data_IF_586123378127
#
_entry.id   IF_586123378127
#
_cell.length_a   1.000
_cell.length_b   1.000
_cell.length_c   1.000
_cell.angle_alpha   90.00
_cell.angle_beta   90.00
_cell.angle_gamma   90.00
#
_symmetry.space_group_name_H-M   'P 1'
#
loop_
_entity.id
_entity.type
_entity.pdbx_description
1 polymer ?
#
# COMPACT_ATOMS: atom_id res chain seq x y z
N UNK A 1 3.22 23.99 2.07
CA UNK A 1 3.39 22.97 1.75
C UNK A 1 3.02 22.57 0.46
N UNK A 2 3.38 22.23 -0.70
CA UNK A 2 2.61 21.75 -1.85
C UNK A 2 2.71 20.53 -1.78
N UNK A 3 1.99 19.44 -1.70
CA UNK A 3 1.91 17.84 -1.40
C UNK A 3 1.44 17.25 -3.07
N UNK A 4 1.96 16.23 -3.26
CA UNK A 4 1.93 15.23 -4.47
C UNK A 4 1.45 14.10 -3.68
N UNK A 5 0.24 13.85 -4.31
CA UNK A 5 0.04 12.23 -3.84
C UNK A 5 -0.25 11.08 -5.16
N UNK A 6 0.33 10.53 -5.68
CA UNK A 6 0.39 9.46 -6.92
C UNK A 6 -0.87 8.23 -6.56
N UNK A 7 -1.51 8.07 -7.36
CA UNK A 7 -2.49 7.08 -6.61
C UNK A 7 -3.65 7.93 -5.44
N UNK A 8 -4.12 8.86 -5.48
CA UNK A 8 -4.67 9.13 -4.14
C UNK A 8 -6.08 8.98 -4.04
N UNK A 9 -6.72 8.11 -5.12
CA UNK A 9 -7.92 7.94 -5.62
C UNK A 9 -7.83 6.63 -4.80
N UNK A 10 -6.46 5.77 -4.93
CA UNK A 10 -6.85 4.24 -3.86
C UNK A 10 -6.80 4.04 -2.76
N UNK A 11 -7.15 3.29 -1.83
CA UNK A 11 -7.10 3.02 -1.29
C UNK A 11 -5.94 3.57 0.06
N UNK A 12 -4.95 3.63 0.10
CA UNK A 12 -3.66 3.91 0.80
C UNK A 12 -4.31 5.81 0.86
N UNK A 13 -4.18 6.03 -0.43
CA UNK A 13 -3.58 7.71 -1.29
C UNK A 13 -4.94 8.33 -0.35
N UNK A 14 -6.16 7.83 -0.41
CA UNK A 14 -7.72 8.59 -0.43
C UNK A 14 -7.60 8.30 1.41
N UNK A 15 -7.27 7.64 2.68
CA UNK A 15 -7.21 7.55 3.88
C UNK A 15 -5.72 8.96 4.28
N UNK A 16 -4.39 8.88 3.23
CA UNK A 16 -3.36 9.88 3.42
C UNK A 16 -3.80 11.01 3.29
N UNK A 17 -4.94 11.26 2.42
CA UNK A 17 -5.20 13.21 1.69
C UNK A 17 -6.19 13.52 2.73
N UNK A 18 -6.95 12.31 3.11
CA UNK A 18 -8.05 12.97 4.39
C UNK A 18 -7.68 12.86 5.62
N UNK A 19 -5.85 12.72 6.35
CA UNK A 19 -5.86 13.24 7.27
C UNK A 19 -4.80 14.54 6.53
N UNK A 20 -3.80 14.88 5.59
CA UNK A 20 -3.17 15.74 5.15
C UNK A 20 -3.78 16.61 5.22
N UNK A 21 -5.36 16.68 4.40
CA UNK A 21 -6.30 17.96 4.64
C UNK A 21 -6.42 18.97 5.80
N UNK A 22 -6.42 18.25 6.86
CA UNK A 22 -6.73 18.67 8.32
C UNK A 22 -5.88 19.62 9.01
N UNK A 23 -4.10 19.53 7.99
CA UNK A 23 -3.23 20.46 8.68
C UNK A 23 -3.19 21.11 7.31
N UNK A 24 -3.85 21.70 6.69
CA UNK A 24 -3.78 22.86 5.91
C UNK A 24 -2.76 23.13 4.38
N UNK A 25 -2.50 21.95 4.27
CA UNK A 25 -1.75 21.65 3.14
C UNK A 25 -1.73 21.83 2.13
N UNK A 26 -1.91 22.16 0.74
CA UNK A 26 -2.03 22.24 -0.49
C UNK A 26 -1.71 20.81 -1.37
N UNK A 27 -2.52 20.19 -1.48
CA UNK A 27 -2.76 18.93 -1.96
C UNK A 27 -3.02 18.34 -3.18
N UNK A 28 -2.32 17.91 -4.39
CA UNK A 28 -2.76 17.63 -5.64
C UNK A 28 -2.97 15.93 -5.93
N UNK A 29 -3.46 15.63 -6.55
CA UNK A 29 -3.55 13.77 -6.22
C UNK A 29 -3.30 13.85 -8.18
N UNK A 30 -2.39 12.75 -8.56
CA UNK A 30 -2.24 12.55 -10.08
C UNK A 30 -2.80 10.68 -9.67
N UNK A 31 -3.74 10.01 -10.35
CA UNK A 31 -4.36 9.15 -10.31
C UNK A 31 -5.28 8.67 -11.76
N UNK A 32 -4.68 7.74 -12.44
CA UNK A 32 -5.29 7.41 -13.48
C UNK A 32 -6.97 6.34 -13.86
N UNK A 33 -6.99 6.69 -12.36
CA UNK A 33 -8.44 5.78 -12.06
C UNK A 33 -8.89 4.51 -12.28
N UNK A 34 -7.40 3.60 -12.51
CA UNK A 34 -7.44 2.09 -12.89
C UNK A 34 -7.72 1.06 -12.22
N UNK A 35 -7.42 1.23 -10.18
CA UNK A 35 -7.86 0.47 -9.47
C UNK A 35 -8.75 1.71 -8.37
N UNK A 36 -7.82 2.89 -8.06
CA UNK A 36 -8.63 4.34 -7.57
C UNK A 36 -10.37 4.71 -8.09
N UNK A 37 -11.13 4.99 -7.41
CA UNK A 37 -12.61 4.97 -7.76
C UNK A 37 -12.50 6.84 -7.45
N UNK A 38 -13.44 7.12 -8.10
CA UNK A 38 -13.79 8.87 -8.30
C UNK A 38 -14.55 9.21 -7.15
N UNK A 39 -15.39 8.35 -6.22
CA UNK A 39 -15.81 8.24 -5.27
C UNK A 39 -15.12 8.34 -4.06
N UNK A 40 -13.90 8.55 -3.97
CA UNK A 40 -12.51 8.40 -3.75
C UNK A 40 -12.13 9.92 -3.00
N UNK A 41 -12.50 10.90 -4.27
CA UNK A 41 -11.95 11.93 -3.96
C UNK A 41 -12.80 13.11 -3.48
N UNK A 42 -11.58 13.78 -2.75
CA UNK A 42 -11.88 14.72 -1.50
C UNK A 42 -12.08 16.16 -1.51
N UNK A 43 -12.78 16.76 -1.71
CA UNK A 43 -13.27 17.85 -1.51
C UNK A 43 -12.08 19.02 -1.20
N UNK A 44 -11.70 19.84 -1.72
CA UNK A 44 -10.24 21.16 -1.71
C UNK A 44 -9.44 20.05 -2.31
N UNK A 45 -9.21 19.31 -2.77
CA UNK A 45 -7.68 18.60 -3.30
C UNK A 45 -7.92 18.37 -4.65
N UNK A 46 -6.83 19.02 -5.23
CA UNK A 46 -6.83 18.99 -6.88
C UNK A 46 -6.72 17.61 -7.44
N UNK A 47 -7.66 17.06 -8.30
CA UNK A 47 -7.38 15.85 -8.98
C UNK A 47 -6.81 15.63 -10.27
N UNK A 48 -5.93 15.37 -10.88
CA UNK A 48 -5.09 15.35 -12.03
C UNK A 48 -5.40 14.11 -12.64
N UNK A 49 -6.46 13.62 -13.43
CA UNK A 49 -7.13 12.15 -14.14
C UNK A 49 -5.29 11.88 -15.19
N UNK A 50 -4.75 11.47 -15.06
CA UNK A 50 -3.34 10.65 -16.08
C UNK A 50 -2.66 9.97 -15.64
N UNK A 51 -1.93 9.30 -16.33
CA UNK A 51 -1.10 8.33 -15.86
C UNK A 51 0.22 8.72 -15.34
N UNK A 52 0.79 8.35 -14.64
CA UNK A 52 1.76 8.10 -13.26
C UNK A 52 3.23 8.67 -14.39
N UNK A 53 3.04 8.29 -15.57
CA UNK A 53 4.22 8.23 -16.62
C UNK A 53 4.32 9.50 -17.08
N UNK A 54 3.18 10.33 -17.02
CA UNK A 54 3.55 11.62 -17.27
C UNK A 54 3.58 12.55 -16.43
N UNK A 55 4.21 12.72 -15.10
CA UNK A 55 4.11 13.13 -14.33
C UNK A 55 4.89 14.00 -14.48
N UNK A 56 6.06 13.67 -15.30
CA UNK A 56 6.88 14.73 -16.16
C UNK A 56 6.70 15.92 -16.40
N UNK A 57 5.20 16.61 -16.75
CA UNK A 57 4.20 17.88 -17.08
C UNK A 57 4.05 18.27 -16.31
N UNK A 58 4.10 17.88 -15.24
CA UNK A 58 3.86 18.57 -13.41
C UNK A 58 4.80 19.60 -13.31
N UNK A 59 4.96 21.05 -13.06
CA UNK A 59 5.95 21.69 -12.29
C UNK A 59 6.84 21.60 -11.41
N UNK A 60 7.60 22.68 -10.86
CA UNK A 60 8.24 22.55 -9.62
C UNK A 60 7.48 23.24 -8.30
N UNK A 61 6.35 22.80 -8.61
CA UNK A 61 5.65 23.69 -7.37
C UNK A 61 5.55 22.74 -5.75
N UNK A 62 6.03 21.59 -5.98
CA UNK A 62 5.89 20.46 -5.37
C UNK A 62 6.92 20.48 -4.57
N UNK A 63 7.03 19.95 -2.90
CA UNK A 63 7.82 20.02 -1.78
C UNK A 63 7.87 18.79 -0.95
N UNK A 64 7.11 17.71 -1.28
CA UNK A 64 6.95 16.47 -0.92
C UNK A 64 5.79 15.77 -1.93
N UNK A 65 6.33 14.57 -2.77
CA UNK A 65 5.70 13.38 -3.00
C UNK A 65 5.38 12.28 -2.23
N UNK A 66 3.81 11.74 -1.92
CA UNK A 66 3.71 10.37 -1.80
C UNK A 66 3.42 9.73 -3.08
N UNK A 67 4.71 8.30 -3.29
CA UNK A 67 4.38 7.51 -4.36
C UNK A 67 3.61 6.59 -4.14
N UNK A 68 2.64 6.89 -4.67
CA UNK A 68 1.83 5.26 -3.61
C UNK A 68 0.90 4.67 -5.14
N UNK A 69 1.01 5.16 -6.38
CA UNK A 69 0.68 4.65 -7.53
C UNK A 69 1.21 3.69 -7.50
N UNK A 70 0.59 2.22 -7.93
CA UNK A 70 1.22 1.03 -8.35
C UNK A 70 0.08 0.64 -8.99
N UNK A 71 0.62 -0.98 -9.52
CA UNK A 71 -0.46 -2.00 -9.19
C UNK A 71 0.00 -2.94 -8.39
N UNK A 72 -0.73 -2.94 -7.36
CA UNK A 72 -0.76 -3.61 -5.93
C UNK A 72 -1.16 -5.19 -5.66
N UNK A 73 -1.43 -5.70 -6.73
CA UNK A 73 -2.30 -6.98 -6.22
C UNK A 73 -0.86 -8.35 -7.22
N UNK A 74 -1.08 -9.35 -6.25
CA UNK A 74 -0.76 -10.78 -6.84
C UNK A 74 -0.62 -11.57 -8.20
N UNK A 75 -1.94 -11.66 -7.63
CA UNK A 75 -2.76 -12.35 -9.01
C UNK A 75 -3.12 -11.93 -9.88
N UNK A 76 -3.84 -10.44 -10.07
CA UNK A 76 -3.74 -9.81 -10.98
C UNK A 76 -2.38 -9.48 -12.07
N UNK A 77 -1.54 -9.41 -11.17
CA UNK A 77 -0.01 -8.96 -11.71
C UNK A 77 0.63 -10.37 -12.55
N UNK A 78 -0.08 -11.89 -13.06
CA UNK A 78 -0.04 -13.04 -13.39
C UNK A 78 -0.97 -12.90 -14.73
N UNK A 79 -1.49 -11.97 -14.41
CA UNK A 79 -3.08 -11.62 -16.37
C UNK A 79 -2.00 -10.73 -16.57
N UNK A 80 -1.68 -9.81 -15.79
CA UNK A 80 -1.06 -8.90 -16.91
C UNK A 80 0.35 -8.12 -15.91
N UNK A 81 1.77 -9.33 -16.86
CA UNK A 81 3.03 -8.71 -16.25
C UNK A 81 3.60 -7.91 -16.60
N UNK A 82 2.79 -7.06 -18.09
CA UNK A 82 3.51 -5.80 -18.34
C UNK A 82 2.76 -4.70 -17.99
N UNK A 83 1.51 -4.85 -17.34
CA UNK A 83 1.40 -3.47 -16.71
C UNK A 83 2.09 -3.29 -15.35
N UNK A 84 2.10 -4.48 -14.46
CA UNK A 84 2.81 -4.34 -13.70
C UNK A 84 4.50 -3.77 -13.00
N UNK A 85 5.02 -4.10 -14.64
CA UNK A 85 6.53 -3.93 -14.78
C UNK A 85 6.08 -2.09 -15.38
N UNK A 86 5.51 -1.91 -16.11
CA UNK A 86 5.22 -0.69 -16.65
C UNK A 86 4.80 0.17 -15.62
N UNK A 87 3.89 0.14 -14.58
CA UNK A 87 3.15 1.25 -13.48
C UNK A 87 4.38 1.20 -12.31
N UNK A 88 4.63 0.19 -12.00
CA UNK A 88 5.71 0.08 -10.85
C UNK A 88 7.05 -0.18 -10.82
N UNK A 89 7.54 -0.21 -12.30
CA UNK A 89 9.04 -0.02 -12.47
C UNK A 89 9.23 1.30 -13.24
N UNK A 90 8.86 1.35 -14.33
CA UNK A 90 8.72 3.01 -15.36
C UNK A 90 8.24 4.02 -14.95
N UNK A 91 6.90 3.69 -13.86
CA UNK A 91 6.63 4.45 -13.13
C UNK A 91 7.34 5.30 -12.19
N UNK A 92 7.44 4.31 -11.78
CA UNK A 92 8.67 4.82 -10.51
C UNK A 92 9.99 5.88 -11.16
N UNK A 93 10.56 4.91 -12.14
CA UNK A 93 11.77 5.93 -12.65
C UNK A 93 11.78 7.24 -13.12
N UNK A 94 9.96 7.06 -13.32
CA UNK A 94 9.74 8.74 -14.03
C UNK A 94 9.42 9.52 -13.09
N UNK A 95 8.68 8.94 -11.63
CA UNK A 95 8.54 9.90 -10.47
C UNK A 95 10.16 10.22 -10.23
N UNK A 96 11.29 9.71 -10.74
CA UNK A 96 12.66 9.55 -9.79
C UNK A 96 13.42 10.74 -10.73
N UNK A 97 12.92 10.85 -11.98
CA UNK A 97 13.53 11.31 -12.84
C UNK A 97 12.67 12.97 -12.76
N UNK A 98 11.54 13.30 -12.49
CA UNK A 98 11.04 14.12 -12.15
C UNK A 98 11.48 14.96 -10.56
N UNK A 99 11.51 14.05 -9.67
CA UNK A 99 11.91 14.54 -8.14
C UNK A 99 13.34 15.00 -8.37
N UNK A 100 14.30 14.28 -9.09
CA UNK A 100 15.80 14.99 -9.32
C UNK A 100 15.53 16.34 -9.90
N UNK A 101 14.93 16.35 -10.83
CA UNK A 101 14.72 17.47 -11.90
C UNK A 101 14.21 18.72 -10.92
N UNK A 102 13.28 18.91 -10.06
CA UNK A 102 12.42 19.87 -9.11
C UNK A 102 12.90 19.97 -7.65
N UNK A 103 14.03 19.18 -7.50
CA UNK A 103 14.87 18.14 -6.07
C UNK A 103 13.51 18.34 -4.68
N UNK A 104 12.48 17.70 -5.23
CA UNK A 104 11.01 17.20 -4.56
C UNK A 104 11.55 15.60 -3.66
N UNK A 105 11.45 16.04 -2.08
CA UNK A 105 11.54 14.77 -1.48
C UNK A 105 10.42 13.84 -1.85
N UNK A 106 10.43 12.16 -2.18
CA UNK A 106 10.19 11.28 -2.23
C UNK A 106 9.42 10.23 -0.83
N UNK A 107 8.63 9.92 -1.01
CA UNK A 107 8.16 8.67 -0.29
C UNK A 107 7.38 7.67 -0.82
N UNK A 108 8.33 6.53 -1.14
CA UNK A 108 7.72 5.74 -2.06
C UNK A 108 7.25 4.30 -0.97
N UNK A 109 6.38 4.04 -1.85
CA UNK A 109 4.88 2.57 -1.10
C UNK A 109 5.96 1.58 -1.84
N UNK A 110 7.14 0.63 -0.98
CA UNK A 110 7.49 -0.86 -0.82
C UNK A 110 7.20 -1.72 -0.87
N UNK A 111 7.39 -2.67 -0.65
CA UNK A 111 6.33 -3.92 -0.30
C UNK A 111 7.53 -4.62 0.84
N UNK A 112 6.43 -5.66 1.84
CA UNK A 112 7.27 -6.61 2.65
C UNK A 112 7.35 -7.69 1.66
N UNK A 113 6.98 -8.00 0.20
CA UNK A 113 7.21 -9.17 -0.72
C UNK A 113 8.59 -8.73 -0.96
N UNK A 114 9.07 -7.77 -0.49
CA UNK A 114 11.21 -7.81 -0.81
C UNK A 114 11.65 -8.71 0.51
N UNK A 115 11.14 -9.29 0.49
CA UNK A 115 11.71 -10.35 1.72
C UNK A 115 11.53 -11.59 1.48
N UNK A 116 10.81 -12.07 0.15
CA UNK A 116 11.15 -13.30 -0.38
C UNK A 116 11.69 -13.28 -1.58
N UNK A 117 11.74 -14.28 -2.51
CA UNK A 117 12.05 -14.30 -4.07
C UNK A 117 11.10 -13.27 -4.60
N UNK A 118 12.18 -12.38 -5.48
CA UNK A 118 11.10 -11.48 -6.79
C UNK A 118 10.91 -12.29 -7.45
N UNK A 119 11.12 -13.36 -7.70
CA UNK A 119 10.71 -14.36 -8.77
C UNK A 119 9.04 -14.97 -8.46
N UNK A 120 8.94 -15.01 -6.90
CA UNK A 120 7.64 -16.04 -6.86
C UNK A 120 6.31 -14.93 -7.59
N UNK A 121 6.30 -13.80 -8.47
CA UNK A 121 5.61 -13.03 -9.10
C UNK A 121 5.87 -12.02 -9.53
N UNK A 122 4.92 -11.14 -10.67
CA UNK A 122 5.57 -10.54 -11.35
C UNK A 122 5.18 -9.07 -10.34
N UNK A 123 4.42 -9.24 -9.62
CA UNK A 123 4.27 -7.84 -8.56
C UNK A 123 5.40 -7.98 -7.70
N UNK A 124 5.95 -9.28 -7.19
CA UNK A 124 7.25 -8.88 -6.16
C UNK A 124 8.64 -8.26 -7.09
N UNK A 125 8.66 -9.02 -8.27
CA UNK A 125 9.80 -8.53 -9.15
C UNK A 125 9.15 -6.74 -9.28
N UNK A 126 8.36 -6.31 -9.68
CA UNK A 126 8.04 -5.07 -10.08
C UNK A 126 8.15 -4.18 -8.64
N UNK A 127 8.05 -4.67 -7.83
CA UNK A 127 8.43 -3.96 -6.38
C UNK A 127 9.64 -3.43 -6.09
N UNK A 128 10.77 -5.08 -6.00
CA UNK A 128 11.76 -5.06 -5.60
C UNK A 128 12.33 -4.36 -6.84
N UNK A 129 12.58 -4.00 -8.13
CA UNK A 129 13.15 -2.90 -9.11
C UNK A 129 12.69 -2.04 -9.03
N UNK A 130 11.62 -1.45 -8.43
CA UNK A 130 11.06 -0.10 -8.03
C UNK A 130 11.97 0.55 -6.59
N UNK A 131 12.30 -0.22 -5.91
CA UNK A 131 12.88 0.05 -4.38
C UNK A 131 14.42 0.05 -5.03
N UNK A 132 14.91 -0.82 -5.88
CA UNK A 132 16.52 -0.45 -6.42
C UNK A 132 16.36 0.83 -7.24
N UNK A 133 15.23 0.99 -7.95
CA UNK A 133 15.40 2.35 -8.53
C UNK A 133 15.58 3.23 -7.55
N UNK A 134 14.87 3.61 -6.80
CA UNK A 134 14.86 4.54 -5.66
C UNK A 134 16.50 4.44 -4.91
N UNK A 135 16.91 3.40 -4.34
CA UNK A 135 18.11 3.51 -3.97
C UNK A 135 19.33 3.71 -5.22
N UNK A 136 18.96 3.51 -6.16
CA UNK A 136 19.80 3.95 -7.52
C UNK A 136 20.26 5.53 -7.55
N UNK A 137 18.67 6.21 -7.40
CA UNK A 137 18.35 7.57 -7.65
C UNK A 137 19.03 8.25 -6.25
N UNK A 138 18.80 7.87 -5.10
CA UNK A 138 19.38 8.14 -4.01
C UNK A 138 20.97 8.35 -3.72
N UNK A 139 21.44 7.22 -3.74
CA UNK A 139 22.96 6.86 -3.87
C UNK A 139 23.44 8.00 -5.20
N UNK A 140 23.15 8.17 -6.40
CA UNK A 140 24.11 8.41 -7.51
C UNK A 140 23.38 9.97 -7.88
N UNK A 141 22.22 10.52 -7.67
CA UNK A 141 21.55 11.70 -8.04
C UNK A 141 21.13 12.40 -6.92
N UNK A 142 21.62 12.18 -5.61
CA UNK A 142 21.25 12.30 -4.61
C UNK A 142 19.92 13.39 -3.95
N UNK A 143 19.04 12.20 -4.83
CA UNK A 143 17.43 12.38 -4.58
C UNK A 143 16.80 12.33 -3.37
N UNK A 144 16.44 12.91 -2.42
CA UNK A 144 15.76 12.99 -1.36
C UNK A 144 14.63 11.69 -1.34
N UNK A 145 15.11 10.51 -1.10
CA UNK A 145 13.72 9.38 -0.91
C UNK A 145 13.73 8.82 -0.13
N UNK A 146 12.70 8.33 0.57
CA UNK A 146 12.67 7.04 1.71
C UNK A 146 11.47 6.07 1.55
N UNK A 147 12.29 4.83 1.48
CA UNK A 147 11.49 3.89 0.92
C UNK A 147 10.76 3.13 2.31
N UNK A 148 9.24 3.06 2.63
CA UNK A 148 8.70 2.26 3.25
C UNK A 148 8.07 1.09 2.45
N UNK A 149 7.79 -0.29 3.54
CA UNK A 149 7.26 -1.43 3.09
C UNK A 149 6.11 -1.85 4.12
N UNK A 150 5.33 -1.69 3.46
CA UNK A 150 3.88 -2.13 3.97
C UNK A 150 3.36 -3.72 3.77
N UNK A 151 2.88 -3.88 5.10
CA UNK A 151 2.15 -5.23 5.08
C UNK A 151 1.01 -5.17 5.23
N UNK A 152 0.22 -6.08 4.41
CA UNK A 152 -0.76 -7.07 4.48
C UNK A 152 -2.37 -5.30 5.04
N UNK A 153 -1.93 -3.82 4.80
CA UNK A 153 -3.14 -3.21 4.89
C UNK A 153 -4.24 -3.49 4.74
N UNK A 154 -5.15 -2.94 5.73
CA UNK A 154 -6.55 -2.59 5.98
C UNK A 154 -7.15 -1.86 6.47
N UNK A 155 -8.62 -1.88 6.23
CA UNK A 155 -9.37 -0.86 7.07
C UNK A 155 -10.35 -0.24 6.08
N UNK A 156 -10.73 1.18 6.46
CA UNK A 156 -11.91 2.25 5.72
C UNK A 156 -11.22 1.81 4.16
N UNK A 157 -12.11 2.12 3.04
CA UNK A 157 -11.73 2.56 1.81
C UNK A 157 -11.10 1.17 0.90
N UNK A 158 -10.84 0.46 2.13
CA UNK A 158 -9.90 -1.13 1.24
C UNK A 158 -10.80 -1.31 -0.02
N UNK A 159 -10.18 -2.10 -1.07
CA UNK A 159 -11.25 -2.74 -2.34
C UNK A 159 -12.00 -3.68 -1.79
N UNK A 160 -13.11 -3.69 -2.15
CA UNK A 160 -14.09 -4.87 -2.01
C UNK A 160 -14.29 -6.15 -3.07
N UNK A 161 -13.78 -5.71 -4.01
CA UNK A 161 -13.80 -6.57 -4.98
C UNK A 161 -12.71 -7.74 -5.08
N UNK A 162 -13.08 -8.93 -5.71
CA UNK A 162 -12.38 -10.27 -5.59
C UNK A 162 -10.91 -9.66 -6.51
N UNK A 163 -10.69 -8.70 -7.50
CA UNK A 163 -9.62 -8.74 -8.21
C UNK A 163 -8.44 -8.42 -7.45
N UNK A 164 -8.82 -6.61 -6.87
CA UNK A 164 -7.79 -5.69 -6.50
C UNK A 164 -8.37 -5.57 -4.58
N UNK A 165 -9.37 -6.76 -4.20
CA UNK A 165 -9.69 -6.27 -2.66
C UNK A 165 -8.44 -7.53 -2.11
N UNK A 166 -8.07 -6.80 -0.70
CA UNK A 166 -7.25 -8.15 -0.27
C UNK A 166 -8.21 -8.78 0.47
N UNK A 167 -7.87 -10.06 1.36
CA UNK A 167 -8.46 -11.06 1.82
C UNK A 167 -9.83 -10.49 2.86
N UNK A 168 -9.18 -9.33 3.99
CA UNK A 168 -10.51 -8.77 4.37
C UNK A 168 -11.67 -7.56 3.67
N UNK A 169 -11.04 -7.23 2.70
CA UNK A 169 -12.07 -6.46 1.40
C UNK A 169 -12.75 -7.48 0.79
N UNK A 170 -12.48 -8.59 0.17
CA UNK A 170 -13.09 -9.86 -0.57
C UNK A 170 -14.07 -10.28 0.56
N UNK A 171 -13.77 -10.82 1.79
CA UNK A 171 -15.01 -10.94 3.27
C UNK A 171 -15.99 -10.51 3.19
N UNK A 172 -15.38 -9.39 3.20
CA UNK A 172 -16.62 -8.16 3.97
C UNK A 172 -17.72 -8.34 2.89
N UNK A 173 -17.38 -8.34 1.78
CA UNK A 173 -17.95 -8.34 0.33
C UNK A 173 -18.95 -9.16 0.11
N UNK A 174 -18.41 -10.89 0.41
CA UNK A 174 -18.64 -12.21 0.45
C UNK A 174 -19.82 -12.38 2.11
N UNK A 175 -19.39 -11.16 2.95
CA UNK A 175 -20.31 -11.85 4.03
C UNK A 175 -22.02 -11.02 3.92
N UNK A 176 -21.78 -9.78 3.18
CA UNK A 176 -22.85 -8.66 2.07
C UNK A 176 -24.18 -9.82 1.47
N UNK A 177 -23.09 -10.50 0.64
CA UNK A 177 -23.81 -11.24 -0.26
C UNK A 177 -23.92 -12.62 0.37
N UNK A 178 -24.41 -12.87 1.23
CA UNK A 178 -24.34 -14.33 2.22
C UNK A 178 -23.24 -15.40 1.26
N UNK A 179 -22.78 -15.02 0.94
CA UNK A 179 -21.49 -16.09 0.26
C UNK A 179 -20.28 -16.90 1.21
N UNK A 180 -20.09 -18.07 0.91
CA UNK A 180 -18.75 -18.69 1.91
C UNK A 180 -17.73 -17.85 1.50
N UNK A 181 -16.68 -17.68 2.74
CA UNK A 181 -15.71 -16.93 2.67
C UNK A 181 -14.79 -18.31 2.17
N UNK A 182 -13.88 -17.21 1.35
CA UNK A 182 -12.40 -18.46 0.60
C UNK A 182 -11.52 -18.34 1.22
N UNK A 183 -11.10 -19.83 1.42
CA UNK A 183 -9.85 -20.00 2.17
C UNK A 183 -9.01 -20.64 0.80
N UNK A 184 -8.16 -19.77 0.98
CA UNK A 184 -6.92 -20.39 0.13
C UNK A 184 -6.13 -21.25 0.52
N UNK A 185 -5.67 -22.32 -0.14
CA UNK A 185 -4.53 -23.55 0.63
C UNK A 185 -5.33 -24.09 1.68
N UNK A 186 -4.15 -24.47 2.88
CA UNK A 186 -4.57 -24.84 4.32
C UNK A 186 -5.06 -23.60 4.87
N UNK A 187 -5.10 -22.72 5.28
CA UNK A 187 -5.40 -21.23 5.60
C UNK A 187 -4.34 -21.10 6.78
N UNK A 188 -3.20 -22.16 7.01
CA UNK A 188 -2.39 -21.71 8.09
C UNK A 188 -1.21 -20.25 7.35
N UNK A 189 -1.25 -20.16 6.44
CA UNK A 189 -0.60 -19.22 6.11
C UNK A 189 -0.77 -17.97 6.84
N UNK A 190 -0.04 -17.13 7.53
CA UNK A 190 0.01 -16.07 8.56
C UNK A 190 0.39 -14.84 7.32
N UNK A 191 -0.75 -13.46 7.91
CA UNK A 191 -0.37 -12.06 7.84
C UNK A 191 0.52 -11.36 8.81
N UNK A 192 1.14 -10.51 8.82
CA UNK A 192 0.93 -9.04 9.32
C UNK A 192 0.01 -8.03 9.12
N UNK A 193 -1.08 -8.25 10.00
CA UNK A 193 -2.04 -7.09 9.13
C UNK A 193 -1.53 -6.12 9.82
N UNK A 194 -2.04 -4.96 8.98
CA UNK A 194 -1.35 -3.69 9.20
C UNK A 194 -2.76 -3.02 9.21
N UNK A 195 -3.28 -1.64 10.08
CA UNK A 195 -4.42 -1.30 9.83
C UNK A 195 -3.99 0.51 9.78
N UNK A 196 -4.35 0.70 8.24
CA UNK A 196 -4.55 1.80 7.13
C UNK A 196 -4.47 3.38 8.29
N UNK A 197 -4.92 3.28 9.06
CA UNK A 197 -4.47 4.60 9.75
C UNK A 197 -2.93 4.25 10.46
N UNK A 198 -2.39 2.99 10.68
CA UNK A 198 -1.27 3.15 11.70
C UNK A 198 -0.11 3.34 10.13
N UNK A 199 -0.42 2.79 8.98
CA UNK A 199 0.36 2.84 8.25
C UNK A 199 0.73 4.55 7.32
N UNK A 200 -0.76 5.32 7.35
CA UNK A 200 -0.71 6.84 7.39
C UNK A 200 0.13 7.39 8.61
N UNK A 201 0.12 6.82 9.73
CA UNK A 201 0.81 8.01 10.81
C UNK A 201 2.41 7.37 10.55
N UNK A 202 2.55 6.31 10.10
CA UNK A 202 3.67 5.91 9.93
C UNK A 202 4.68 6.10 8.75
N UNK A 203 3.82 7.04 7.51
CA UNK A 203 4.25 7.38 6.24
C UNK A 203 4.43 9.09 7.00
N UNK A 204 3.20 9.69 7.74
CA UNK A 204 3.88 10.85 7.42
C UNK A 204 4.95 11.37 8.54
N UNK A 205 5.03 10.37 9.70
CA UNK A 205 6.15 10.56 10.36
C UNK A 205 7.51 10.78 9.89
N UNK A 206 7.83 9.76 8.63
CA UNK A 206 8.85 9.25 7.72
C UNK A 206 9.09 10.90 7.24
N UNK A 207 7.77 10.94 6.52
CA UNK A 207 7.73 11.78 5.22
C UNK A 207 8.48 13.39 6.18
N UNK A 208 7.97 13.94 7.34
CA UNK A 208 8.04 14.70 8.22
C UNK A 208 8.97 14.91 8.92
N UNK A 209 9.91 13.73 9.32
CA UNK A 209 11.07 13.97 9.99
C UNK A 209 12.50 13.89 8.98
N UNK A 210 13.86 14.26 9.92
CA UNK A 210 15.26 14.47 9.26
C UNK A 210 15.97 13.12 8.98
N UNK A 211 15.04 12.24 9.63
CA UNK A 211 15.96 11.05 9.54
C UNK A 211 15.73 10.18 8.01
N UNK A 212 16.77 9.93 7.78
CA UNK A 212 16.80 8.87 6.51
C UNK A 212 17.23 7.71 7.23
N UNK A 213 16.77 6.52 6.05
CA UNK A 213 16.99 5.34 6.39
C UNK A 213 18.19 4.27 5.49
N UNK A 214 18.79 3.90 5.71
CA UNK A 214 20.27 3.18 5.04
C UNK A 214 19.24 1.95 3.83
N UNK A 215 18.31 1.48 4.79
CA UNK A 215 17.12 0.61 3.32
C UNK A 215 15.88 0.76 3.71
N UNK A 216 15.38 0.54 3.85
CA UNK A 216 13.96 1.04 3.88
C UNK A 216 13.39 0.94 5.64
N UNK A 217 11.81 1.84 5.67
CA UNK A 217 11.14 1.82 7.07
C UNK A 217 10.38 0.93 6.76
N UNK A 218 10.37 -0.57 7.49
CA UNK A 218 9.02 -1.42 7.72
C UNK A 218 7.80 -0.87 8.53
N UNK A 219 6.66 -1.17 8.05
CA UNK A 219 5.82 -0.33 8.53
C UNK A 219 4.48 -1.67 8.54
N UNK A 220 5.00 -2.80 9.36
CA UNK A 220 3.93 -3.80 9.78
C UNK A 220 3.59 -3.75 11.17
N UNK A 221 2.54 -4.00 11.98
CA UNK A 221 2.20 -4.06 12.89
C UNK A 221 3.08 -4.69 14.14
N UNK A 222 3.39 -5.93 13.41
CA UNK A 222 4.65 -6.85 14.12
C UNK A 222 3.94 -7.75 14.72
N UNK A 223 2.14 -8.04 14.57
CA UNK A 223 1.37 -9.50 14.82
C UNK A 223 1.04 -9.68 13.28
N UNK A 224 1.17 -11.49 14.08
CA UNK A 224 0.48 -12.01 12.73
C UNK A 224 -0.58 -12.82 13.02
N UNK A 225 -1.28 -13.25 12.04
CA UNK A 225 -2.51 -14.08 11.83
C UNK A 225 -2.94 -14.97 11.19
N UNK A 226 -3.27 -16.10 10.99
CA UNK A 226 -3.32 -17.27 10.40
C UNK A 226 -4.60 -16.80 9.27
N UNK A 227 -4.91 -16.93 7.94
CA UNK A 227 -6.07 -17.15 7.05
C UNK A 227 -6.92 -17.82 8.61
N UNK A 228 -7.06 -18.68 8.97
CA UNK A 228 -7.78 -19.46 9.77
C UNK A 228 -8.55 -18.45 11.01
N UNK A 229 -7.42 -18.02 11.73
CA UNK A 229 -7.67 -17.07 12.70
C UNK A 229 -8.42 -16.24 11.97
N UNK A 230 -8.34 -15.44 11.26
CA UNK A 230 -8.79 -14.61 10.57
C UNK A 230 -10.47 -14.73 9.99
N UNK A 231 -10.35 -16.08 9.92
CA UNK A 231 -12.25 -16.44 9.14
C UNK A 231 -12.47 -16.70 10.73
N UNK A 232 -12.29 -17.33 11.88
CA UNK A 232 -12.65 -17.59 13.45
C UNK A 232 -13.24 -16.48 13.15
N UNK A 233 -12.90 -14.71 13.36
CA UNK A 233 -13.24 -14.07 13.98
C UNK A 233 -14.80 -13.30 12.88
N UNK A 234 -14.58 -13.58 11.46
CA UNK A 234 -15.54 -13.51 10.38
C UNK A 234 -16.77 -14.24 10.91
N UNK A 235 -16.78 -16.04 11.20
CA UNK A 235 -17.50 -16.87 11.66
C UNK A 235 -18.13 -16.13 13.09
N UNK A 236 -17.36 -15.92 14.28
CA UNK A 236 -17.63 -15.64 15.36
C UNK A 236 -18.72 -14.00 15.49
N UNK A 237 -18.45 -13.27 14.63
CA UNK A 237 -19.02 -11.94 13.85
C UNK A 237 -19.93 -11.93 13.20
N UNK A 238 -20.26 -12.71 12.09
CA UNK A 238 -21.35 -13.21 11.39
C UNK A 238 -21.69 -14.44 10.14
N UNK A 239 -21.67 -14.89 11.86
CA UNK A 239 -21.78 -16.59 11.41
C UNK A 239 -21.48 -17.06 9.85
N UNK A 240 -20.23 -16.68 9.12
CA UNK A 240 -19.91 -17.24 8.14
C UNK A 240 -19.28 -18.33 8.19
N UNK A 241 -19.65 -18.79 6.90
CA UNK A 241 -18.93 -20.08 6.25
C UNK A 241 -18.05 -20.12 5.18
N UNK A 242 -17.05 -21.66 5.18
CA UNK A 242 -16.26 -21.11 4.27
C UNK A 242 -16.05 -22.59 3.26
N UNK A 243 -15.54 -21.91 2.34
CA UNK A 243 -14.90 -23.15 1.29
C UNK A 243 -13.51 -22.98 0.96
N UNK A 244 -12.99 -24.18 0.82
CA UNK A 244 -11.67 -23.98 0.46
C UNK A 244 -11.32 -24.64 -0.95
N UNK A 245 -10.53 -23.51 -1.69
CA UNK A 245 -9.29 -23.46 -3.02
C UNK A 245 -8.04 -23.97 -2.73
N UNK A 246 -7.97 -23.90 -4.02
CA UNK A 246 -6.36 -24.66 -4.20
C UNK A 246 -5.42 -23.70 -4.00
N UNK A 247 -4.33 -24.05 -3.63
CA UNK A 247 -3.24 -22.82 -3.69
C UNK A 247 -3.01 -21.89 -4.48
N UNK A 248 -2.67 -20.99 -4.32
CA UNK A 248 -2.05 -19.88 -5.35
C UNK A 248 -0.60 -19.84 -5.53
N UNK A 249 -0.30 -19.13 -6.81
CA UNK A 249 1.39 -18.75 -7.13
C UNK A 249 1.05 -17.49 -6.51
N UNK A 250 2.86 -17.44 -5.88
CA UNK A 250 2.83 -16.02 -4.79
C UNK A 250 2.52 -15.99 -3.89
N UNK A 251 1.87 -17.23 -2.73
CA UNK A 251 1.35 -16.76 -1.38
C UNK A 251 2.09 -17.32 -0.76
N UNK A 252 2.56 -16.57 -0.14
CA UNK A 252 4.16 -16.62 1.08
C UNK A 252 2.98 -16.89 2.17
N UNK A 253 4.27 -18.17 2.85
CA UNK A 253 3.29 -18.87 4.21
C UNK A 253 3.74 -17.94 5.20
N UNK A 254 4.64 -17.02 5.05
CA UNK A 254 4.72 -16.06 6.61
C UNK A 254 4.78 -14.64 5.84
N UNK A 255 4.15 -13.53 6.44
CA UNK A 255 4.72 -12.21 6.32
C UNK A 255 4.54 -11.79 7.79
N UNK A 256 5.31 -10.91 8.09
CA UNK A 256 5.82 -10.39 9.70
C UNK A 256 6.58 -9.09 9.42
N UNK A 257 6.46 -8.10 10.34
CA UNK A 257 7.61 -7.07 10.51
C UNK A 257 8.95 -7.62 10.82
N UNK A 258 10.07 -7.28 10.14
CA UNK A 258 11.19 -7.74 10.72
C UNK A 258 12.12 -6.93 11.50
N UNK A 259 11.67 -5.87 11.66
CA UNK A 259 12.78 -4.57 12.41
C UNK A 259 11.89 -3.65 12.92
N UNK A 260 12.55 -3.53 14.12
CA UNK A 260 11.90 -2.35 14.98
C UNK A 260 12.42 -0.22 14.57
N UNK A 261 12.98 -0.49 13.49
CA UNK A 261 13.63 0.84 13.49
C UNK A 261 12.61 1.94 13.09
N UNK A 262 11.66 2.15 12.39
CA UNK A 262 10.37 3.24 12.54
C UNK A 262 9.72 3.23 13.96
N UNK A 263 10.04 2.43 14.98
CA UNK A 263 8.98 2.37 16.46
C UNK A 263 10.61 3.22 17.20
N UNK A 264 11.56 2.72 17.33
CA UNK A 264 12.37 3.33 17.72
C UNK A 264 13.08 4.82 17.42
N UNK A 265 12.84 4.86 16.02
CA UNK A 265 13.67 5.99 15.84
C UNK A 265 12.71 7.32 15.18
N UNK A 266 11.05 7.08 15.22
CA UNK A 266 10.26 7.64 15.03
C UNK A 266 9.19 8.37 15.96
N UNK A 267 9.22 7.11 16.64
CA UNK A 267 8.14 6.84 18.12
C UNK A 267 6.81 6.57 17.12
N UNK A 268 6.91 5.78 16.54
CA UNK A 268 6.06 5.18 15.68
C UNK A 268 5.26 4.03 16.08
N UNK A 269 3.49 3.91 17.18
CA UNK A 269 3.65 3.03 17.59
C UNK A 269 2.29 2.30 17.02
N UNK A 270 2.27 1.37 16.03
CA UNK A 270 1.02 0.44 15.35
C UNK A 270 0.74 -0.08 16.31
N UNK A 271 -0.90 -0.21 16.43
CA UNK A 271 -1.83 -1.35 16.78
C UNK A 271 -1.93 -2.75 16.56
N UNK A 272 -2.34 -3.42 17.57
CA UNK A 272 -3.38 -4.81 16.54
C UNK A 272 -4.58 -4.46 16.56
N UNK A 273 -5.04 -4.13 15.58
CA UNK A 273 -6.62 -3.31 15.82
C UNK A 273 -7.47 -4.99 15.33
N UNK A 274 -6.98 -5.38 14.36
CA UNK A 274 -7.61 -6.55 13.58
C UNK A 274 -9.07 -7.75 13.74
N UNK A 275 -8.58 -7.49 15.05
CA UNK A 275 -10.21 -8.55 15.93
C UNK A 275 -11.40 -6.82 16.24
N UNK A 276 -11.16 -6.14 16.62
CA UNK A 276 -11.68 -4.51 17.09
C UNK A 276 -12.14 -4.24 15.54
N UNK A 277 -11.69 -4.23 14.61
CA UNK A 277 -12.16 -3.93 13.46
C UNK A 277 -12.66 -5.04 12.98
N UNK A 278 -13.02 -6.19 12.81
CA UNK A 278 -13.84 -7.19 12.48
C UNK A 278 -15.25 -6.99 13.33
N UNK A 279 -15.02 -6.98 14.36
CA UNK A 279 -16.16 -6.37 15.37
C UNK A 279 -16.87 -5.55 14.92
N UNK A 280 -16.56 -4.20 14.79
CA UNK A 280 -16.67 -3.14 14.33
C UNK A 280 -17.37 -2.56 13.13
N UNK A 281 -17.40 -3.87 12.13
CA UNK A 281 -17.81 -3.87 10.92
C UNK A 281 -19.56 -4.06 10.70
N UNK A 282 -20.30 -3.54 10.36
CA UNK A 282 -21.69 -3.18 9.83
C UNK A 282 -21.97 -3.75 8.61
N UNK A 283 -21.86 -5.11 8.02
CA UNK A 283 -22.20 -5.62 6.83
C UNK A 283 -23.60 -5.91 6.46
#
# INVERSE_FOLDING_TARGET
MNILVTGGAGFIGTNLIKTLIKDNYNITSIDNYSTGLKENEIEGVKYINSDIELIDQLGPEFDLCFHLAAQSRVQPSFEDPQESIRVNVNGTMKVMEWAKKHNVKVIYAGSSSKHHDPSDSPYAMSKFLGEEICRLYKKSYDVNVEITRFYNVYGPNEPLDEKFGNVIGIWREKVKLNKPLTIVGDGNQKRDFTHVTDIVDGILKIAFSNKMHTDAWELGSGVSYSIIELFNMFKERFNATSIYVDDQPGNYRKTLRINDDVLKQLDWNPKDRLKDYVKSLNL
#
